data_IF_016729753299
#
_entry.id   IF_016729753299
#
_cell.length_a   1.000
_cell.length_b   1.000
_cell.length_c   1.000
_cell.angle_alpha   90.00
_cell.angle_beta   90.00
_cell.angle_gamma   90.00
#
_symmetry.space_group_name_H-M   'P 1'
#
loop_
_entity.id
_entity.type
_entity.pdbx_description
1 polymer ?
#
# COMPACT_ATOMS: atom_id res chain seq x y z
N UNK A 1 20.99 1.84 1.02
CA UNK A 1 19.81 1.78 0.60
C UNK A 1 19.25 1.49 -0.45
N UNK A 2 18.44 0.44 -0.19
CA UNK A 2 17.93 -0.61 -1.19
C UNK A 2 17.11 -0.03 -1.93
N UNK A 3 16.47 -0.76 -2.92
CA UNK A 3 15.36 0.02 -3.96
C UNK A 3 14.50 -0.02 -2.95
N UNK A 4 13.56 -0.63 -1.89
CA UNK A 4 12.43 -1.00 -1.37
C UNK A 4 12.29 0.25 -0.06
N UNK A 5 13.65 0.51 0.44
CA UNK A 5 14.10 1.07 1.57
C UNK A 5 13.59 2.91 0.84
N UNK A 6 14.24 3.00 -0.09
CA UNK A 6 14.17 4.43 -0.73
C UNK A 6 12.64 4.69 -1.55
N UNK A 7 11.94 3.79 -1.54
CA UNK A 7 10.39 3.56 -1.58
C UNK A 7 9.86 4.44 -0.72
N UNK A 8 10.52 3.86 0.16
CA UNK A 8 9.82 4.33 1.69
C UNK A 8 10.23 5.61 2.33
N UNK A 9 10.98 5.74 1.79
CA UNK A 9 11.81 7.56 2.51
C UNK A 9 10.93 8.63 1.38
N UNK A 10 10.74 7.71 0.05
CA UNK A 10 10.24 9.14 -0.88
C UNK A 10 8.57 8.95 -0.86
N UNK A 11 8.02 8.00 -0.16
CA UNK A 11 6.55 7.84 -0.11
C UNK A 11 6.23 8.92 1.50
N UNK A 12 7.11 8.32 2.57
CA UNK A 12 6.86 9.80 3.78
C UNK A 12 7.67 10.74 3.00
N UNK A 13 7.99 11.49 2.45
CA UNK A 13 8.63 12.25 2.04
C UNK A 13 7.16 13.28 1.34
N UNK A 14 6.62 12.18 0.50
CA UNK A 14 5.40 12.77 -0.15
C UNK A 14 4.11 12.72 0.67
N UNK A 15 3.96 12.30 1.45
CA UNK A 15 3.15 11.89 2.34
C UNK A 15 3.54 11.96 3.94
N UNK A 16 3.53 13.59 4.70
CA UNK A 16 4.23 13.40 6.03
C UNK A 16 3.19 12.83 6.89
N UNK A 17 2.49 12.87 6.68
CA UNK A 17 1.56 12.16 8.06
C UNK A 17 2.04 10.76 8.13
N UNK A 18 2.46 10.04 7.18
CA UNK A 18 3.10 8.70 7.55
C UNK A 18 4.62 8.73 8.43
N UNK A 19 4.46 9.73 8.72
CA UNK A 19 5.96 9.63 9.52
C UNK A 19 5.97 8.91 11.14
N UNK A 20 4.83 9.19 11.53
CA UNK A 20 4.61 8.45 12.80
C UNK A 20 4.65 7.02 12.39
N UNK A 21 4.01 6.08 11.47
CA UNK A 21 3.95 4.77 11.06
C UNK A 21 5.47 4.81 10.95
N UNK A 22 6.16 5.26 10.14
CA UNK A 22 7.86 5.34 10.13
C UNK A 22 8.68 5.07 11.36
N UNK A 23 8.29 6.49 11.82
CA UNK A 23 8.77 6.00 13.38
C UNK A 23 8.48 4.81 14.01
N UNK A 24 6.97 4.15 14.20
CA UNK A 24 7.03 3.47 15.24
C UNK A 24 7.44 1.70 14.72
N UNK A 25 7.27 1.87 13.21
CA UNK A 25 7.59 0.75 12.35
C UNK A 25 9.60 0.49 12.85
N UNK A 26 10.10 1.93 13.15
CA UNK A 26 11.67 1.66 13.43
C UNK A 26 11.54 1.52 14.72
N UNK A 27 11.32 1.91 15.79
CA UNK A 27 10.83 1.19 17.09
C UNK A 27 10.68 -0.08 17.39
N UNK A 28 9.81 -0.83 16.57
CA UNK A 28 9.04 -2.05 16.73
C UNK A 28 10.04 -3.26 16.58
N UNK A 29 10.92 -2.63 15.10
CA UNK A 29 11.84 -3.27 14.50
C UNK A 29 13.20 -3.68 14.76
N UNK A 30 13.49 -3.02 15.71
CA UNK A 30 14.72 -2.81 16.22
C UNK A 30 16.05 -1.96 15.58
N UNK A 31 15.28 -0.57 14.96
CA UNK A 31 15.72 -0.18 13.69
C UNK A 31 15.96 -0.43 12.56
N UNK A 32 15.39 -1.33 12.23
CA UNK A 32 15.21 -1.79 10.97
C UNK A 32 14.72 -1.52 9.96
N UNK A 33 14.46 -1.29 9.07
CA UNK A 33 13.44 -0.87 8.00
C UNK A 33 13.38 -1.88 7.42
N UNK A 34 12.03 -2.57 7.62
CA UNK A 34 11.13 -3.82 6.52
C UNK A 34 10.22 -2.86 5.49
N UNK A 35 10.23 -2.74 4.59
CA UNK A 35 9.18 -2.27 3.82
C UNK A 35 7.91 -2.87 3.41
N UNK A 36 8.47 -4.16 3.39
CA UNK A 36 7.15 -5.04 2.84
C UNK A 36 5.98 -4.92 4.41
N UNK A 37 6.68 -4.91 5.62
CA UNK A 37 5.48 -4.81 6.58
C UNK A 37 5.09 -3.30 6.87
N UNK A 38 6.12 -2.32 6.55
CA UNK A 38 5.53 -0.92 6.61
C UNK A 38 4.64 -0.28 5.54
N UNK A 39 4.75 -1.27 4.33
CA UNK A 39 3.65 -0.57 3.40
C UNK A 39 2.33 -1.88 3.82
N UNK A 40 2.07 -2.95 4.52
CA UNK A 40 1.32 -3.43 5.28
C UNK A 40 0.74 -2.29 6.58
N UNK A 41 1.42 -1.91 6.76
CA UNK A 41 0.69 -0.94 7.78
C UNK A 41 -0.05 0.59 7.53
N UNK A 42 0.67 0.61 6.68
CA UNK A 42 -0.03 1.93 5.72
C UNK A 42 -1.00 1.89 4.64
N UNK A 43 -0.99 0.10 4.06
CA UNK A 43 -2.17 0.03 3.69
C UNK A 43 -3.54 0.00 4.96
N UNK A 44 -3.10 -0.28 6.13
CA UNK A 44 -3.79 -0.13 7.04
C UNK A 44 -4.38 1.31 7.31
N UNK A 45 -3.35 2.15 7.87
CA UNK A 45 -3.90 3.43 8.05
C UNK A 45 -4.54 4.01 6.44
N UNK A 46 -4.47 3.72 5.44
CA UNK A 46 -5.04 3.82 4.40
C UNK A 46 -6.85 3.58 4.46
N UNK A 47 -6.79 2.64 4.79
CA UNK A 47 -8.03 1.68 5.34
C UNK A 47 -8.83 2.50 6.26
N UNK A 48 -8.42 3.13 7.51
CA UNK A 48 -8.94 3.71 8.62
C UNK A 48 -9.17 5.32 7.62
N UNK A 49 -8.31 5.53 6.96
CA UNK A 49 -7.80 7.41 6.33
C UNK A 49 -9.08 7.12 5.14
N UNK A 50 -9.50 6.42 4.31
CA UNK A 50 -10.36 6.56 3.66
C UNK A 50 -12.09 6.43 3.80
N UNK A 51 -11.96 6.54 5.47
CA UNK A 51 -13.45 6.81 6.11
C UNK A 51 -13.80 8.45 6.38
N UNK A 52 -12.89 8.76 6.28
CA UNK A 52 -12.52 10.35 7.05
C UNK A 52 -12.24 11.21 5.67
N UNK A 53 -11.26 10.95 5.32
CA UNK A 53 -10.89 11.52 3.61
C UNK A 53 -10.52 10.99 2.83
N UNK A 54 -11.58 10.51 1.78
CA UNK A 54 -11.27 9.66 0.71
C UNK A 54 -10.62 9.94 -0.58
N UNK A 55 -10.50 11.49 -0.80
CA UNK A 55 -9.61 11.99 -1.29
C UNK A 55 -8.18 12.28 -1.43
N UNK A 56 -7.63 11.56 0.03
CA UNK A 56 -6.21 11.67 0.23
C UNK A 56 -5.98 10.47 0.18
N UNK A 57 -6.47 9.59 0.78
CA UNK A 57 -6.32 8.39 0.28
C UNK A 57 -6.05 7.88 -1.25
N UNK A 58 -7.44 8.90 -2.13
CA UNK A 58 -6.68 8.88 -3.70
C UNK A 58 -5.62 9.58 -4.31
N UNK A 59 -4.88 10.19 -3.59
CA UNK A 59 -3.85 11.10 -4.06
C UNK A 59 -2.40 10.12 -3.45
N UNK A 60 -2.53 9.31 -2.69
CA UNK A 60 -1.70 7.92 -2.00
C UNK A 60 -1.75 7.08 -3.08
N UNK A 61 -2.94 6.12 -3.33
CA UNK A 61 -3.26 5.31 -4.78
C UNK A 61 -2.72 6.00 -6.14
N UNK A 62 -2.88 6.91 -6.38
CA UNK A 62 -2.21 7.89 -7.52
C UNK A 62 -0.54 7.49 -7.73
N UNK A 63 -0.29 8.14 -6.29
CA UNK A 63 1.15 7.96 -6.09
C UNK A 63 1.81 6.60 -6.38
N UNK A 64 1.00 5.21 -5.78
CA UNK A 64 1.29 4.30 -5.58
C UNK A 64 1.46 3.64 -7.36
N UNK A 65 0.01 4.11 -7.58
CA UNK A 65 0.15 3.44 -9.37
C UNK A 65 1.39 4.14 -10.14
N UNK A 66 1.86 5.28 -9.98
CA UNK A 66 2.89 5.89 -10.70
C UNK A 66 4.24 5.41 -10.21
N UNK A 67 4.58 5.00 -9.15
CA UNK A 67 5.95 4.47 -8.71
C UNK A 67 5.56 2.98 -9.37
N UNK A 68 4.83 2.42 -9.28
CA UNK A 68 4.57 0.93 -9.79
C UNK A 68 4.74 0.74 -11.46
N UNK A 69 4.02 1.65 -12.14
CA UNK A 69 3.98 2.06 -13.73
C UNK A 69 5.45 2.26 -14.37
N UNK A 70 6.54 2.71 -13.19
CA UNK A 70 7.67 3.35 -13.85
C UNK A 70 9.13 2.31 -12.74
N UNK A 71 8.54 1.94 -12.05
CA UNK A 71 9.67 1.01 -11.28
C UNK A 71 10.01 -0.26 -12.05
N UNK A 72 10.86 -0.45 -11.66
CA UNK A 72 11.41 -2.29 -11.62
C UNK A 72 10.93 -3.29 -10.82
N UNK A 73 11.24 -4.56 -10.96
CA UNK A 73 10.44 -5.62 -10.65
C UNK A 73 10.33 -5.76 -9.15
N UNK A 74 11.27 -5.46 -8.80
CA UNK A 74 11.42 -4.86 -7.08
C UNK A 74 10.49 -4.14 -6.60
N UNK A 75 10.31 -2.80 -7.21
CA UNK A 75 9.40 -1.96 -6.93
C UNK A 75 7.72 -2.32 -6.84
N UNK A 76 7.68 -3.25 -8.36
CA UNK A 76 6.58 -3.71 -8.46
C UNK A 76 6.01 -4.45 -7.72
N UNK A 77 6.91 -6.13 -7.29
CA UNK A 77 7.05 -6.63 -6.32
C UNK A 77 6.42 -5.90 -5.02
N UNK A 78 7.18 -5.04 -4.01
CA UNK A 78 6.90 -3.96 -2.66
C UNK A 78 5.62 -4.00 -3.10
N UNK A 79 5.20 -3.05 -4.17
CA UNK A 79 3.56 -2.23 -4.20
C UNK A 79 2.57 -3.30 -4.39
N UNK A 80 2.86 -4.49 -5.23
CA UNK A 80 1.95 -5.10 -5.25
C UNK A 80 1.79 -6.40 -3.68
N UNK A 81 2.96 -7.02 -3.62
CA UNK A 81 2.46 -8.00 -1.76
C UNK A 81 2.41 -6.48 -0.95
N UNK A 82 3.36 -6.08 -1.22
CA UNK A 82 3.41 -5.41 -0.05
C UNK A 82 2.23 -4.51 0.33
N UNK A 83 1.26 -3.94 -0.55
CA UNK A 83 -0.14 -2.81 -0.28
C UNK A 83 -1.15 -3.58 -0.75
N UNK A 84 -1.28 -3.68 -2.21
CA UNK A 84 -2.34 -4.45 -2.79
C UNK A 84 -2.65 -5.92 -2.10
N UNK A 85 -1.68 -6.89 -2.02
CA UNK A 85 -2.46 -8.17 -1.05
C UNK A 85 -2.85 -7.91 0.09
N UNK A 86 -2.54 -7.04 1.04
CA UNK A 86 -2.74 -6.53 2.53
C UNK A 86 -4.19 -6.09 1.99
N UNK A 87 -5.09 -5.66 0.97
CA UNK A 87 -6.41 -5.24 1.13
C UNK A 87 -7.18 -6.35 1.31
N UNK A 88 -7.84 -6.32 2.13
CA UNK A 88 -8.40 -6.98 2.88
C UNK A 88 -9.98 -7.53 2.34
N UNK A 89 -10.14 -8.82 1.92
CA UNK A 89 -11.42 -9.41 0.84
C UNK A 89 -12.59 -9.65 1.47
N UNK A 90 -13.09 -8.20 1.38
CA UNK A 90 -14.50 -7.47 1.36
C UNK A 90 -15.58 -8.06 0.32
N UNK A 91 -16.94 -8.79 0.99
CA UNK A 91 -17.68 -8.84 0.22
C UNK A 91 -18.27 -7.96 -0.31
N UNK A 92 -17.97 -7.02 -0.04
CA UNK A 92 -18.82 -5.29 -0.95
C UNK A 92 -17.50 -4.60 -1.50
N UNK A 93 -16.04 -5.23 -1.38
CA UNK A 93 -15.43 -4.71 -2.01
C UNK A 93 -14.79 -3.31 -0.96
N UNK A 94 -13.53 -3.70 -0.48
CA UNK A 94 -12.66 -2.69 0.25
C UNK A 94 -12.69 -1.21 -0.66
N UNK A 95 -12.99 -0.13 0.13
CA UNK A 95 -12.47 1.58 -0.84
C UNK A 95 -11.62 1.53 -0.83
N UNK A 96 -10.27 1.11 -0.94
CA UNK A 96 -8.97 1.12 -1.65
C UNK A 96 -9.16 0.85 -3.02
N UNK A 97 -9.96 -0.76 -3.51
CA UNK A 97 -9.98 -1.20 -4.48
C UNK A 97 -10.22 -0.73 -5.65
N UNK A 98 -11.82 0.52 -5.20
CA UNK A 98 -12.21 1.10 -5.42
C UNK A 98 -11.34 2.16 -6.30
N UNK A 99 -10.51 2.72 -5.60
CA UNK A 99 -9.44 3.83 -5.87
C UNK A 99 -8.01 3.51 -6.69
N UNK A 100 -7.93 2.13 -7.29
CA UNK A 100 -6.99 2.04 -7.27
C UNK A 100 -6.37 2.11 -9.02
N UNK A 101 -5.42 2.64 -9.42
CA UNK A 101 -5.44 3.20 -11.14
C UNK A 101 -5.27 1.41 -11.55
N UNK A 102 -5.09 1.55 -12.90
CA UNK A 102 -5.49 0.54 -14.12
C UNK A 102 -3.98 -0.78 -13.90
N UNK A 103 -3.35 -0.21 -13.20
CA UNK A 103 -2.19 -1.25 -13.35
C UNK A 103 -2.57 -2.26 -11.86
N UNK A 104 -2.40 -1.48 -10.83
CA UNK A 104 -2.74 -2.28 -9.48
C UNK A 104 -4.22 -2.87 -9.15
N UNK A 105 -4.94 -1.98 -9.98
CA UNK A 105 -6.42 -2.56 -10.17
C UNK A 105 -6.04 -3.98 -10.76
N UNK A 106 -5.31 -4.10 -12.00
CA UNK A 106 -4.92 -5.48 -12.59
C UNK A 106 -4.40 -6.44 -11.19
N UNK A 107 -3.28 -6.10 -10.79
CA UNK A 107 -3.08 -6.94 -9.71
C UNK A 107 -4.04 -7.27 -9.09
N UNK A 108 -4.56 -6.11 -8.20
CA UNK A 108 -5.70 -7.04 -7.21
C UNK A 108 -7.11 -8.06 -8.08
N UNK A 109 -7.15 -7.60 -9.43
CA UNK A 109 -7.57 -8.54 -9.89
C UNK A 109 -7.29 -10.47 -10.28
N UNK A 110 -5.85 -10.36 -10.64
CA UNK A 110 -5.14 -11.49 -10.94
C UNK A 110 -5.03 -11.89 -9.17
N UNK A 111 -4.89 -11.22 -7.93
CA UNK A 111 -4.74 -11.82 -6.85
C UNK A 111 -6.04 -12.35 -6.28
N UNK A 112 -7.23 -12.13 -6.93
CA UNK A 112 -8.80 -12.35 -6.54
C UNK A 112 -9.48 -11.59 -6.21
N UNK A 113 -8.53 -10.17 -5.46
CA UNK A 113 -9.68 -9.54 -4.36
C UNK A 113 -10.85 -9.13 -4.32
N UNK A 114 -11.25 -8.82 -5.86
CA UNK A 114 -12.62 -8.28 -6.11
C UNK A 114 -13.68 -9.86 -5.72
N UNK A 115 -13.18 -10.79 -5.83
CA UNK A 115 -14.17 -11.84 -5.15
C UNK A 115 -14.27 -12.03 -3.65
N UNK A 116 -15.33 -12.34 -3.34
CA UNK A 116 -15.82 -12.69 -2.03
C UNK A 116 -14.48 -13.80 -1.24
N UNK A 117 -13.87 -13.64 -0.02
CA UNK A 117 -13.46 -14.75 0.17
C UNK A 117 -14.20 -16.15 0.25
N UNK A 118 -13.59 -16.96 -0.42
CA UNK A 118 -14.65 -18.61 -0.69
C UNK A 118 -14.19 -19.02 1.07
N UNK A 119 -15.37 -19.25 1.57
CA UNK A 119 -15.34 -19.99 3.02
C UNK A 119 -14.80 -21.42 2.75
N UNK A 120 -13.96 -21.24 3.15
CA UNK A 120 -13.32 -22.85 3.61
C UNK A 120 -13.56 -23.47 4.87
#
# INVERSE_FOLDING_TARGET
MTPSESLMHDLVSAFPELRPLLVEHLEEQEDELLPYLLMADIERWAEGESKTDPEHVAKLTTWLEARFNSGDDTLKDLIGVGFVEMVPHTPTGDPILGRLGPSLRQVANDMGLFQPASEV
#
